data_IF_415940210578
#
_entry.id   IF_415940210578
#
_cell.length_a   1.000
_cell.length_b   1.000
_cell.length_c   1.000
_cell.angle_alpha   90.00
_cell.angle_beta   90.00
_cell.angle_gamma   90.00
#
_symmetry.space_group_name_H-M   'P 1'
#
loop_
_entity.id
_entity.type
_entity.pdbx_description
1 polymer ?
#
# COMPACT_ATOMS: atom_id res chain seq x y z
N UNK A 1 1.22 20.49 28.74
CA UNK A 1 1.99 18.89 28.79
C UNK A 1 1.23 18.02 27.87
N UNK A 2 -0.09 17.83 28.69
CA UNK A 2 -0.94 16.53 28.16
C UNK A 2 -1.12 16.27 26.46
N UNK A 3 -1.40 17.51 26.25
CA UNK A 3 -1.11 17.53 24.35
C UNK A 3 -0.19 17.04 23.52
N UNK A 4 1.27 17.01 24.05
CA UNK A 4 2.02 16.98 23.38
C UNK A 4 2.34 15.19 23.85
N UNK A 5 1.86 15.12 25.08
CA UNK A 5 2.12 13.54 25.18
C UNK A 5 1.26 12.90 24.25
N UNK A 6 -0.26 13.29 24.10
CA UNK A 6 -0.85 12.37 23.42
C UNK A 6 -0.43 12.18 22.25
N UNK A 7 -0.05 13.27 21.58
CA UNK A 7 0.57 13.25 20.16
C UNK A 7 1.70 12.39 20.05
N UNK A 8 2.81 12.44 21.04
CA UNK A 8 3.87 11.16 21.48
C UNK A 8 2.98 9.42 21.18
N UNK A 9 1.68 9.31 21.97
CA UNK A 9 1.64 8.22 22.24
C UNK A 9 0.88 7.89 20.98
N UNK A 10 0.01 8.93 20.02
CA UNK A 10 -0.77 8.51 18.98
C UNK A 10 0.23 7.94 17.64
N UNK A 11 1.13 9.11 17.73
CA UNK A 11 1.94 8.32 16.81
C UNK A 11 2.92 6.71 17.21
N UNK A 12 3.36 6.70 18.02
CA UNK A 12 3.91 5.50 18.42
C UNK A 12 2.69 4.01 18.06
N UNK A 13 1.86 4.38 18.87
CA UNK A 13 0.59 3.50 18.23
C UNK A 13 0.56 3.47 16.73
N UNK A 14 0.25 4.52 16.04
CA UNK A 14 0.07 4.39 14.57
C UNK A 14 1.22 3.98 14.18
N UNK A 15 2.68 3.64 14.07
CA UNK A 15 3.78 2.98 13.57
C UNK A 15 3.29 1.52 14.05
N UNK A 16 3.10 1.27 15.20
CA UNK A 16 2.73 -0.03 15.64
C UNK A 16 1.91 -0.87 15.36
N UNK A 17 0.78 -0.22 15.35
CA UNK A 17 -0.55 -1.00 14.17
C UNK A 17 -0.19 -1.04 12.62
N UNK A 18 0.43 -0.17 11.97
CA UNK A 18 1.16 -0.01 10.76
C UNK A 18 1.97 -1.34 10.64
N UNK A 19 3.04 -1.35 10.87
CA UNK A 19 4.05 -2.39 11.23
C UNK A 19 3.20 -3.69 11.30
N UNK A 20 2.55 -3.93 12.16
CA UNK A 20 1.39 -4.96 12.36
C UNK A 20 0.46 -5.20 11.03
N UNK A 21 -0.10 -4.22 10.59
CA UNK A 21 -0.57 -4.33 9.60
C UNK A 21 0.15 -4.80 7.77
N UNK A 22 0.91 -4.43 8.38
CA UNK A 22 1.80 -4.57 6.77
C UNK A 22 2.26 -6.16 6.71
N UNK A 23 2.51 -6.74 8.15
CA UNK A 23 2.79 -8.21 8.17
C UNK A 23 1.58 -9.06 7.88
N UNK A 24 0.84 -8.41 8.22
CA UNK A 24 -0.88 -9.67 8.79
C UNK A 24 -1.34 -9.46 7.34
N UNK A 25 -1.41 -8.48 6.71
CA UNK A 25 -2.04 -8.01 5.12
C UNK A 25 -1.60 -9.40 4.26
N UNK A 26 -0.17 -9.53 3.68
CA UNK A 26 0.00 -10.73 3.09
C UNK A 26 -0.62 -12.12 3.29
N UNK A 27 -0.92 -12.54 4.39
CA UNK A 27 -1.60 -13.76 5.31
C UNK A 27 -3.12 -13.58 5.52
N UNK A 28 -3.76 -12.49 5.24
CA UNK A 28 -5.17 -12.63 4.88
C UNK A 28 -5.47 -11.90 3.58
N UNK A 29 -4.98 -11.56 2.82
CA UNK A 29 -5.17 -10.91 1.27
C UNK A 29 -3.93 -11.57 0.57
N UNK A 30 -3.52 -13.11 0.66
CA UNK A 30 -1.79 -13.39 -0.60
C UNK A 30 -2.08 -12.89 -1.72
N UNK A 31 -3.41 -13.15 -2.51
CA UNK A 31 -3.25 -12.93 -3.81
C UNK A 31 -2.95 -11.28 -3.92
N UNK A 32 -3.72 -10.37 -3.36
CA UNK A 32 -3.69 -9.04 -3.67
C UNK A 32 -2.28 -8.23 -3.27
N UNK A 33 -1.63 -8.79 -2.57
CA UNK A 33 -0.56 -8.27 -2.00
C UNK A 33 0.40 -8.88 -2.96
N UNK A 34 0.53 -10.25 -3.32
CA UNK A 34 1.32 -10.87 -4.45
C UNK A 34 1.06 -9.78 -5.65
N UNK A 35 0.30 -9.76 -5.95
CA UNK A 35 -0.36 -9.09 -7.51
C UNK A 35 0.42 -7.55 -7.12
N UNK A 36 0.05 -6.74 -6.19
CA UNK A 36 0.84 -5.62 -6.15
C UNK A 36 2.12 -5.59 -5.84
N UNK A 37 2.48 -6.64 -5.43
CA UNK A 37 4.48 -7.34 -5.64
C UNK A 37 4.84 -7.14 -7.22
N UNK A 38 3.99 -7.90 -7.95
CA UNK A 38 4.82 -7.54 -8.93
C UNK A 38 3.96 -6.82 -10.01
N UNK A 39 3.45 -6.13 -10.01
CA UNK A 39 2.86 -4.57 -10.43
C UNK A 39 4.11 -3.63 -10.09
N UNK A 40 4.61 -3.78 -9.03
CA UNK A 40 5.98 -2.48 -8.48
C UNK A 40 7.28 -3.09 -9.08
N UNK A 41 7.07 -4.89 -9.02
CA UNK A 41 8.64 -5.18 -9.46
C UNK A 41 8.32 -5.20 -11.53
N UNK A 42 7.53 -4.89 -12.21
CA UNK A 42 7.56 -5.00 -13.39
C UNK A 42 7.13 -3.80 -14.27
N UNK A 43 6.24 -2.61 -13.55
CA UNK A 43 6.06 -1.36 -13.81
C UNK A 43 5.74 -0.51 -12.90
N UNK A 44 6.91 0.18 -12.16
CA UNK A 44 7.32 0.93 -10.57
C UNK A 44 6.77 2.69 -11.00
N UNK A 45 7.03 3.03 -12.54
CA UNK A 45 7.19 4.27 -12.66
C UNK A 45 5.43 4.65 -13.36
N UNK A 46 4.73 3.01 -13.88
CA UNK A 46 3.20 3.20 -14.22
C UNK A 46 2.29 3.63 -12.87
N UNK A 47 2.73 2.41 -12.01
CA UNK A 47 2.52 2.55 -10.45
C UNK A 47 2.10 3.74 -9.72
N UNK A 48 3.75 4.67 -9.59
CA UNK A 48 3.52 5.73 -9.38
C UNK A 48 2.87 6.52 -9.72
N UNK A 49 2.89 7.06 -11.41
CA UNK A 49 2.06 7.65 -12.12
C UNK A 49 0.39 7.73 -11.72
N UNK A 50 -0.21 6.36 -11.70
CA UNK A 50 -1.51 5.71 -11.32
C UNK A 50 -1.85 6.27 -10.24
N UNK A 51 -1.00 6.16 -8.82
CA UNK A 51 -0.87 6.49 -7.57
C UNK A 51 -1.18 7.91 -7.47
N UNK A 52 -0.42 8.53 -8.53
CA UNK A 52 -0.58 10.43 -8.13
C UNK A 52 -1.77 11.16 -8.23
N UNK A 53 -2.11 10.18 -9.63
CA UNK A 53 -3.18 10.81 -10.77
C UNK A 53 -4.59 10.50 -9.43
N UNK A 54 -4.80 9.12 -9.11
CA UNK A 54 -5.61 9.23 -8.13
C UNK A 54 -5.62 9.81 -6.82
N UNK A 55 -4.57 9.82 -6.80
CA UNK A 55 -4.50 10.59 -4.84
C UNK A 55 -4.60 11.92 -5.12
N UNK A 56 -4.46 12.87 -6.22
CA UNK A 56 -5.30 13.94 -6.78
C UNK A 56 -6.44 13.87 -7.13
N UNK A 57 -7.11 13.40 -7.80
CA UNK A 57 -8.40 13.27 -7.70
C UNK A 57 -9.41 12.98 -6.71
N UNK A 58 -9.19 11.81 -5.99
CA UNK A 58 -9.90 11.39 -4.78
C UNK A 58 -10.03 12.46 -3.56
N UNK A 59 -8.67 12.69 -4.06
CA UNK A 59 -8.12 13.70 -2.96
C UNK A 59 -8.58 15.10 -2.89
N UNK A 60 -9.03 15.76 -4.19
CA UNK A 60 -9.79 16.65 -4.73
C UNK A 60 -11.25 16.45 -4.27
N UNK A 61 -11.79 15.40 -4.59
CA UNK A 61 -13.29 15.23 -4.40
C UNK A 61 -13.58 14.83 -2.74
N UNK A 62 -12.83 14.73 -2.16
CA UNK A 62 -12.76 13.89 -0.41
C UNK A 62 -12.71 15.82 0.28
N UNK A 63 -11.97 16.74 -0.31
CA UNK A 63 -11.92 18.17 -0.22
C UNK A 63 -12.95 19.14 -0.41
N UNK A 64 -14.07 18.44 -1.50
CA UNK A 64 -14.81 19.13 -1.96
C UNK A 64 -16.35 18.45 -0.61
N UNK A 65 -16.63 17.34 -0.73
CA UNK A 65 -17.69 16.76 -0.22
C UNK A 65 -17.26 17.36 1.21
N UNK A 66 -15.75 17.24 2.21
CA UNK A 66 -16.01 17.42 3.19
C UNK A 66 -16.23 19.07 3.89
N UNK A 67 -16.31 20.17 2.78
CA UNK A 67 -17.34 21.03 2.67
C UNK A 67 -18.66 21.09 2.90
N UNK A 68 -19.23 19.97 2.78
CA UNK A 68 -20.77 19.87 2.27
C UNK A 68 -21.53 18.78 3.77
N UNK A 69 -21.02 19.78 5.02
CA UNK A 69 -21.44 19.65 6.25
C UNK A 69 -20.86 18.15 6.80
N UNK A 70 -21.89 17.57 7.72
CA UNK A 70 -21.65 16.05 8.48
C UNK A 70 -21.40 14.89 7.59
N UNK A 71 -22.66 14.83 6.47
CA UNK A 71 -22.30 13.54 5.64
C UNK A 71 -21.28 14.22 4.55
N UNK A 72 -20.90 15.23 4.60
CA UNK A 72 -19.82 15.49 3.46
C UNK A 72 -18.86 14.97 4.26
N UNK A 73 -18.47 15.29 4.73
CA UNK A 73 -17.53 14.79 6.05
C UNK A 73 -17.08 13.28 6.27
N UNK A 74 -18.67 13.22 6.04
CA UNK A 74 -18.45 11.00 6.83
C UNK A 74 -18.34 10.29 5.32
N UNK A 75 -18.30 10.82 3.82
CA UNK A 75 -18.01 10.37 2.66
C UNK A 75 -16.76 10.81 2.68
N UNK A 76 -16.02 11.78 2.88
CA UNK A 76 -14.59 12.10 2.62
C UNK A 76 -13.72 11.48 3.31
N UNK A 77 -14.58 10.86 4.72
CA UNK A 77 -13.66 10.18 5.50
C UNK A 77 -13.67 8.46 4.99
N UNK A 78 -14.38 8.32 4.45
CA UNK A 78 -14.66 6.92 3.89
C UNK A 78 -13.70 6.83 2.74
N UNK A 79 -13.91 7.90 1.81
CA UNK A 79 -12.82 7.96 0.38
C UNK A 79 -11.38 7.62 1.21
N UNK A 80 -11.36 8.32 2.11
CA UNK A 80 -9.75 8.79 3.15
C UNK A 80 -9.40 7.00 3.34
N UNK A 81 -10.21 6.36 4.18
CA UNK A 81 -9.95 5.26 4.64
C UNK A 81 -10.00 4.13 3.95
N UNK A 82 -10.58 4.25 2.25
CA UNK A 82 -10.59 3.26 1.29
C UNK A 82 -8.97 3.66 0.65
N UNK A 83 -8.77 4.69 0.21
CA UNK A 83 -7.31 4.84 -0.21
C UNK A 83 -6.42 4.31 0.73
N UNK A 84 -6.49 4.56 1.87
CA UNK A 84 -5.33 4.42 3.30
C UNK A 84 -5.40 2.57 3.14
N UNK A 85 -6.44 1.66 2.95
CA UNK A 85 -6.48 0.52 2.90
C UNK A 85 -5.82 0.16 1.50
N UNK A 86 -6.02 0.26 0.71
CA UNK A 86 -5.57 0.02 -1.24
C UNK A 86 -3.85 0.08 -0.76
N UNK A 87 -3.60 1.62 -0.05
CA UNK A 87 -2.10 1.87 0.12
C UNK A 87 -1.51 0.95 1.20
N UNK A 88 -2.55 0.42 1.84
CA UNK A 88 -1.50 -0.62 3.12
C UNK A 88 -1.31 -1.63 2.27
N UNK A 89 -2.01 -2.22 1.03
CA UNK A 89 -2.02 -3.62 0.68
C UNK A 89 -0.67 -3.14 -0.24
N UNK A 90 -0.54 -2.19 -0.85
CA UNK A 90 0.72 -1.78 -1.81
C UNK A 90 1.81 -1.85 -1.11
N UNK A 91 1.63 -1.15 0.49
CA UNK A 91 3.00 -0.78 1.33
C UNK A 91 3.37 -2.51 1.76
N UNK A 92 2.74 -3.40 2.30
CA UNK A 92 2.82 -4.61 2.59
C UNK A 92 3.52 -5.07 1.47
N UNK A 93 3.25 -4.97 0.17
CA UNK A 93 3.62 -5.54 -1.23
C UNK A 93 4.97 -5.19 -0.86
N UNK A 94 5.26 -3.47 -0.81
CA UNK A 94 7.09 -3.37 -0.30
C UNK A 94 7.51 -3.78 0.44
N UNK A 95 7.10 -4.06 1.26
CA UNK A 95 7.84 -4.51 2.67
C UNK A 95 8.57 -6.17 2.62
N UNK A 96 7.22 -7.16 1.60
CA UNK A 96 7.72 -8.44 1.22
C UNK A 96 9.05 -7.99 -0.23
N UNK A 97 9.11 -7.21 -0.51
CA UNK A 97 9.89 -6.79 -1.56
C UNK A 97 11.43 -6.91 -0.34
N UNK A 98 11.50 -5.71 -0.09
CA UNK A 98 12.20 -5.43 1.00
C UNK A 98 12.44 -6.51 2.24
N UNK A 99 12.00 -7.59 2.61
CA UNK A 99 12.14 -8.56 3.04
C UNK A 99 12.84 -9.87 2.07
N UNK A 100 12.47 -10.02 1.51
CA UNK A 100 13.21 -10.88 -0.12
C UNK A 100 14.67 -10.40 -0.07
N UNK A 101 15.16 -9.25 -0.10
CA UNK A 101 15.99 -8.13 -0.61
C UNK A 101 17.18 -8.50 0.74
N UNK A 102 16.87 -7.96 1.56
CA UNK A 102 17.44 -8.31 3.09
C UNK A 102 17.84 -8.94 3.57
N UNK A 103 16.79 -10.38 3.88
CA UNK A 103 16.72 -11.42 4.56
C UNK A 103 15.90 -12.65 3.16
N UNK A 104 16.47 -12.51 2.31
CA UNK A 104 16.37 -14.13 1.11
C UNK A 104 16.32 -15.45 2.15
N UNK A 105 16.98 -15.86 2.75
CA UNK A 105 16.96 -17.38 3.41
C UNK A 105 16.14 -16.89 4.90
N UNK A 106 15.25 -16.49 5.16
CA UNK A 106 14.33 -16.27 6.31
C UNK A 106 13.16 -15.63 5.97
N UNK A 107 12.29 -16.57 5.80
CA UNK A 107 10.77 -16.07 5.42
C UNK A 107 10.23 -15.80 6.99
N UNK A 108 9.69 -15.23 7.22
CA UNK A 108 8.32 -15.26 8.88
C UNK A 108 8.32 -13.67 9.52
N UNK A 109 7.49 -13.65 10.52
CA UNK A 109 6.62 -12.85 10.70
C UNK A 109 7.64 -11.80 11.97
N UNK A 110 8.46 -12.29 12.24
CA UNK A 110 9.93 -11.62 12.91
C UNK A 110 10.28 -10.62 12.48
N UNK A 111 10.67 -11.52 10.88
CA UNK A 111 11.64 -10.67 9.85
C UNK A 111 10.98 -9.44 9.13
N UNK A 112 9.35 -9.94 8.82
CA UNK A 112 8.40 -8.86 8.04
C UNK A 112 8.02 -8.41 9.38
N UNK A 113 8.13 -8.43 10.35
CA UNK A 113 8.79 -7.21 11.25
C UNK A 113 9.52 -6.07 11.26
N UNK A 114 10.69 -6.55 11.15
CA UNK A 114 12.10 -6.14 11.02
C UNK A 114 12.13 -4.95 9.83
N UNK A 115 11.63 -5.70 8.68
CA UNK A 115 11.21 -4.91 7.48
C UNK A 115 10.42 -3.89 7.73
N UNK A 116 9.37 -4.19 8.26
CA UNK A 116 8.12 -3.02 8.31
C UNK A 116 8.89 -1.79 9.23
N UNK A 117 9.43 -2.30 10.12
CA UNK A 117 9.91 -1.03 11.09
C UNK A 117 11.00 -0.20 10.41
N UNK A 118 12.39 -1.47 9.54
CA UNK A 118 13.00 -0.28 9.08
C UNK A 118 12.46 0.71 7.84
N UNK A 119 11.17 0.33 7.47
CA UNK A 119 10.59 1.23 5.90
C UNK A 119 9.98 1.91 6.39
N UNK A 120 9.15 1.75 7.90
CA UNK A 120 8.93 2.81 8.88
C UNK A 120 9.62 4.41 9.13
N UNK A 121 11.33 3.51 9.77
CA UNK A 121 12.43 4.38 10.28
C UNK A 121 12.65 5.09 8.77
N UNK A 122 12.82 4.33 7.63
CA UNK A 122 13.52 5.21 6.65
C UNK A 122 12.56 6.34 6.49
N UNK A 123 11.10 6.30 6.33
CA UNK A 123 10.36 7.49 6.03
C UNK A 123 10.46 8.92 7.39
N UNK A 124 10.82 8.58 8.40
CA UNK A 124 11.19 9.25 9.74
C UNK A 124 12.61 9.92 9.45
N UNK A 125 13.33 9.93 8.25
CA UNK A 125 15.14 10.49 8.13
C UNK A 125 14.35 11.71 7.72
N UNK A 126 14.61 12.97 8.82
CA UNK A 126 14.66 13.99 8.16
C UNK A 126 14.93 14.36 7.08
N UNK A 127 14.16 15.49 6.40
CA UNK A 127 14.45 16.07 4.83
C UNK A 127 14.30 14.98 3.93
N UNK A 128 15.15 13.99 4.14
CA UNK A 128 15.16 12.92 2.70
C UNK A 128 13.75 11.82 3.21
N UNK A 129 13.54 11.45 4.41
CA UNK A 129 12.60 10.29 4.66
C UNK A 129 11.06 11.13 4.15
N UNK A 130 11.01 11.83 4.81
CA UNK A 130 9.91 12.47 4.54
C UNK A 130 9.14 13.23 3.14
N UNK A 131 10.47 14.11 3.24
CA UNK A 131 9.34 14.75 1.42
C UNK A 131 9.95 14.22 0.13
N UNK A 132 11.10 12.70 0.43
CA UNK A 132 11.43 11.89 -0.64
C UNK A 132 10.70 10.64 -0.74
N UNK A 133 11.09 9.60 0.35
CA UNK A 133 10.77 8.58 0.59
C UNK A 133 9.37 7.99 1.06
N UNK A 134 8.70 8.54 1.76
CA UNK A 134 7.67 9.00 2.11
C UNK A 134 6.49 9.22 0.96
N UNK A 135 6.42 9.90 0.43
CA UNK A 135 5.53 10.47 -0.87
C UNK A 135 5.71 9.56 -2.31
N UNK A 136 6.91 9.45 -2.18
CA UNK A 136 7.01 8.12 -3.42
C UNK A 136 6.48 6.71 -3.34
N UNK A 137 7.01 6.29 -1.63
CA UNK A 137 6.70 5.15 -1.41
C UNK A 137 4.81 4.84 -0.80
N UNK A 138 4.52 6.24 -1.22
CA UNK A 138 2.72 5.94 -0.83
C UNK A 138 2.06 5.99 -1.77
N UNK A 139 2.53 7.16 -2.87
CA UNK A 139 1.77 7.04 -4.16
C UNK A 139 1.89 5.62 -4.93
N UNK A 140 3.62 5.10 -5.01
CA UNK A 140 3.99 3.98 -5.41
C UNK A 140 2.73 3.07 -5.22
N UNK A 141 2.70 2.48 -3.69
CA UNK A 141 2.07 1.26 -3.10
C UNK A 141 -0.07 1.83 -3.27
N UNK A 142 -0.52 3.19 -3.43
CA UNK A 142 -1.20 3.07 -3.77
C UNK A 142 -1.65 3.00 -5.18
N UNK A 143 -1.03 3.16 -6.12
CA UNK A 143 -0.81 2.95 -7.48
C UNK A 143 -0.45 1.22 -8.06
N UNK A 144 0.15 0.55 -7.48
CA UNK A 144 0.04 -0.79 -7.02
C UNK A 144 -0.54 -2.02 -6.63
N UNK A 145 -1.32 -0.83 -5.60
CA UNK A 145 -2.61 -1.71 -4.83
C UNK A 145 -3.92 -1.41 -5.71
N UNK A 146 -4.31 -0.25 -6.30
CA UNK A 146 -5.08 0.16 -7.54
C UNK A 146 -5.12 -0.70 -8.35
N UNK A 147 -3.81 -0.86 -9.00
CA UNK A 147 -3.95 -2.00 -10.43
C UNK A 147 -3.93 -3.65 -9.84
N UNK A 148 -3.39 -4.05 -8.47
CA UNK A 148 -3.43 -4.78 -8.32
C UNK A 148 -5.12 -5.25 -7.76
N UNK A 149 -6.25 -4.73 -7.33
CA UNK A 149 -7.14 -4.65 -6.84
C UNK A 149 -8.14 -5.08 -8.03
N UNK A 150 -7.72 -3.55 -9.34
CA UNK A 150 -8.30 -3.51 -10.79
C UNK A 150 -8.11 -4.64 -11.57
N UNK A 151 -7.12 -4.99 -11.92
CA UNK A 151 -6.47 -5.63 -12.98
C UNK A 151 -6.74 -7.63 -12.58
N UNK A 152 -8.01 -7.68 -12.11
CA UNK A 152 -9.06 -8.92 -12.20
C UNK A 152 -9.48 -9.28 -13.74
N UNK A 153 -8.76 -10.58 -14.15
CA UNK A 153 -8.89 -11.19 -15.35
C UNK A 153 -8.27 -10.83 -16.97
N UNK A 154 -7.37 -11.65 -16.48
CA UNK A 154 -6.82 -11.86 -18.81
C UNK A 154 -5.97 -12.83 -18.35
N UNK A 155 -6.33 -13.91 -18.01
CA UNK A 155 -5.89 -15.33 -18.14
C UNK A 155 -6.22 -17.07 -17.85
N UNK A 156 -7.50 -17.05 -18.74
CA UNK A 156 -8.17 -18.40 -18.90
C UNK A 156 -8.94 -18.39 -19.97
N UNK A 157 -8.28 -17.99 -21.59
CA UNK A 157 -8.78 -19.47 -22.21
C UNK A 157 -8.05 -20.36 -22.57
N UNK A 158 -7.94 -21.64 -22.56
CA UNK A 158 -6.85 -22.88 -23.05
C UNK A 158 -7.74 -22.25 -24.58
N UNK A 159 -6.96 -22.24 -25.51
CA UNK A 159 -7.34 -22.34 -27.20
C UNK A 159 -7.09 -24.23 -27.05
N UNK A 160 -8.64 -24.89 -27.26
CA UNK A 160 -9.04 -25.77 -27.33
C UNK A 160 -9.10 -25.99 -28.73
N UNK A 161 -7.70 -26.43 -29.54
CA UNK A 161 -8.15 -26.49 -31.19
C UNK A 161 -7.37 -27.89 -31.49
N UNK A 162 -7.55 -29.29 -31.21
CA UNK A 162 -7.40 -30.21 -32.09
C UNK A 162 -5.87 -30.78 -32.08
N UNK A 163 -6.28 -32.25 -30.86
CA UNK A 163 -5.29 -33.07 -31.13
C UNK A 163 -6.18 -34.45 -31.99
N UNK A 164 -5.88 -35.09 -32.89
CA UNK A 164 -6.38 -36.41 -33.06
C UNK A 164 -7.59 -36.91 -34.12
N UNK A 165 -6.88 -37.29 -35.63
CA UNK A 165 -7.14 -38.16 -36.12
C UNK A 165 -6.82 -38.72 -37.11
N UNK A 166 -6.24 -38.90 -37.97
CA UNK A 166 -5.83 -39.89 -39.19
C UNK A 166 -4.47 -40.70 -39.14
#
# INVERSE_FOLDING_TARGET
MAEGLQIIIIILFSWGTLAALLVLLPALLPARVARAQQVVQNSPGRSFVVGLVNFLFFGLVATIFAQGGDLGGLIALIILLALAAITAVGLSALNQIVQARLFPNRPGVRVGLKTAVLLIAGGLVPLLGWFVVTPILLLLSLGAGIIALVRRNSSTAPHESGTSFS
#
